data_IF_938134153862
#
_entry.id   IF_938134153862
#
_cell.length_a   1.000
_cell.length_b   1.000
_cell.length_c   1.000
_cell.angle_alpha   90.00
_cell.angle_beta   90.00
_cell.angle_gamma   90.00
#
_symmetry.space_group_name_H-M   'P 1'
#
loop_
_entity.id
_entity.type
_entity.pdbx_description
1 polymer ?
#
# COMPACT_ATOMS: atom_id res chain seq x y z
N UNK A 1 41.00 -4.48 29.22
CA UNK A 1 41.70 -4.26 27.63
C UNK A 1 40.95 -5.23 26.99
N UNK A 2 40.33 -4.59 25.39
CA UNK A 2 40.29 -3.56 25.39
C UNK A 2 39.24 -3.19 24.17
N UNK A 3 38.56 -1.61 24.93
CA UNK A 3 37.65 -0.80 24.44
C UNK A 3 37.78 -0.55 22.71
N UNK A 4 36.86 -0.78 21.73
CA UNK A 4 37.25 0.27 20.61
C UNK A 4 36.11 1.23 20.42
N UNK A 5 36.37 2.24 20.89
CA UNK A 5 35.82 3.97 20.68
C UNK A 5 35.46 3.44 19.05
N UNK A 6 34.35 3.93 18.74
CA UNK A 6 34.18 5.09 17.27
C UNK A 6 33.66 6.26 17.75
N UNK A 7 34.47 6.99 17.48
CA UNK A 7 34.28 8.70 17.72
C UNK A 7 33.71 9.11 16.20
N UNK A 8 32.66 10.28 16.40
CA UNK A 8 32.08 11.08 15.11
C UNK A 8 33.04 11.60 14.13
N UNK A 9 32.61 11.82 13.25
CA UNK A 9 32.58 13.30 12.76
C UNK A 9 32.25 12.93 11.16
N UNK A 10 31.36 13.96 10.77
CA UNK A 10 30.56 14.41 9.22
C UNK A 10 29.45 14.97 9.66
N UNK A 11 29.57 16.24 9.98
CA UNK A 11 29.14 17.56 10.00
C UNK A 11 29.67 18.33 8.61
N UNK A 12 28.03 18.84 8.09
CA UNK A 12 28.29 20.19 7.07
C UNK A 12 28.30 20.40 5.57
N UNK A 13 27.28 20.82 5.14
CA UNK A 13 26.72 20.89 3.42
C UNK A 13 25.40 21.57 3.20
N UNK A 14 24.51 22.41 3.86
CA UNK A 14 23.58 22.69 3.50
C UNK A 14 23.40 23.57 2.09
N UNK A 15 22.25 23.77 1.76
CA UNK A 15 21.74 24.94 0.97
C UNK A 15 21.91 24.04 -1.09
N UNK A 16 20.73 23.79 -1.35
CA UNK A 16 20.45 24.18 -2.85
C UNK A 16 19.29 22.78 -3.64
N UNK A 17 18.17 23.90 -4.22
CA UNK A 17 18.15 22.99 -5.28
C UNK A 17 16.71 22.06 -5.43
N UNK A 18 15.31 22.11 -5.49
CA UNK A 18 14.23 20.94 -4.85
C UNK A 18 14.59 19.64 -5.99
N UNK A 19 14.25 18.81 -5.54
CA UNK A 19 13.78 17.22 -5.87
C UNK A 19 13.29 16.99 -4.51
N UNK A 20 11.81 16.66 -4.62
CA UNK A 20 11.02 15.54 -3.34
C UNK A 20 11.72 14.01 -3.83
N UNK A 21 12.54 13.49 -3.77
CA UNK A 21 13.09 12.16 -3.58
C UNK A 21 14.04 11.89 -2.63
N UNK A 22 13.32 10.67 -2.34
CA UNK A 22 13.60 9.77 -0.98
C UNK A 22 12.97 10.81 0.20
N UNK A 23 11.71 10.70 0.68
CA UNK A 23 11.43 10.12 1.72
C UNK A 23 12.15 8.88 2.28
N UNK A 24 13.18 9.44 2.61
CA UNK A 24 14.04 8.09 3.84
C UNK A 24 13.56 7.77 4.71
N UNK A 25 13.33 5.92 4.20
CA UNK A 25 13.34 5.32 5.21
C UNK A 25 13.23 5.80 6.91
N UNK A 26 12.70 6.43 7.24
CA UNK A 26 12.36 6.69 8.40
C UNK A 26 11.59 5.46 9.24
N UNK A 27 12.77 4.28 9.66
CA UNK A 27 12.44 3.32 10.16
C UNK A 27 11.86 3.94 11.41
N UNK A 28 10.74 4.13 11.76
CA UNK A 28 9.29 4.73 12.98
C UNK A 28 8.76 2.89 12.83
N UNK A 29 8.97 2.49 13.73
CA UNK A 29 7.52 1.46 14.60
C UNK A 29 6.80 1.98 14.76
N UNK A 30 6.56 2.90 13.46
CA UNK A 30 4.98 3.17 13.75
C UNK A 30 3.99 2.78 13.85
N UNK A 31 3.24 1.87 15.38
CA UNK A 31 2.35 0.88 14.92
C UNK A 31 1.09 1.52 13.61
N UNK A 32 0.90 0.17 12.85
CA UNK A 32 -0.03 0.61 11.48
C UNK A 32 -1.61 0.71 12.70
N UNK A 33 -2.14 1.46 11.80
CA UNK A 33 -3.48 1.76 12.19
C UNK A 33 -4.34 0.43 11.89
N UNK A 34 -5.61 0.12 13.11
CA UNK A 34 -6.01 -0.65 12.83
C UNK A 34 -7.06 -0.80 11.36
N UNK A 35 -6.10 -2.25 10.83
CA UNK A 35 -6.86 -2.04 9.41
C UNK A 35 -8.63 -2.06 9.12
N UNK A 36 -9.49 -2.39 9.89
CA UNK A 36 -10.52 -2.70 10.43
C UNK A 36 -10.99 -1.38 10.03
N UNK A 37 -10.39 0.15 10.82
CA UNK A 37 -11.04 1.15 10.74
C UNK A 37 -10.42 2.22 9.53
N UNK A 38 -9.54 1.28 8.78
CA UNK A 38 -8.88 1.96 7.39
C UNK A 38 -10.16 2.31 6.17
N UNK A 39 -10.64 3.89 6.37
CA UNK A 39 -11.84 3.88 5.06
C UNK A 39 -11.53 5.30 4.68
N UNK A 40 -9.97 6.12 5.00
CA UNK A 40 -9.25 7.30 4.51
C UNK A 40 -8.29 6.87 3.53
N UNK A 41 -7.57 7.39 2.59
CA UNK A 41 -6.73 7.74 1.94
C UNK A 41 -5.32 8.11 2.81
N UNK A 42 -5.46 8.83 3.90
CA UNK A 42 -4.50 8.58 5.03
C UNK A 42 -4.26 7.25 5.58
N UNK A 43 -5.54 6.39 5.87
CA UNK A 43 -5.01 5.26 6.33
C UNK A 43 -4.72 4.13 5.74
N UNK A 44 -4.66 4.00 4.77
CA UNK A 44 -4.12 3.30 3.51
C UNK A 44 -2.50 3.52 3.19
N UNK A 45 -2.40 4.81 3.09
CA UNK A 45 -1.32 5.16 3.03
C UNK A 45 0.02 4.46 3.91
N UNK A 46 -0.13 4.47 5.15
CA UNK A 46 0.46 3.27 6.23
C UNK A 46 0.64 2.23 6.09
N UNK A 47 0.06 1.46 4.79
CA UNK A 47 -0.02 0.33 4.68
C UNK A 47 0.67 -0.10 3.27
N UNK A 48 1.05 0.99 2.44
CA UNK A 48 2.31 1.41 1.18
C UNK A 48 3.43 0.45 1.20
N UNK A 49 3.66 -0.94 0.12
CA UNK A 49 4.99 -1.94 0.41
C UNK A 49 4.20 -3.06 1.41
N UNK A 50 3.30 -2.79 2.20
CA UNK A 50 2.99 -3.90 2.75
C UNK A 50 2.63 -4.94 2.38
N UNK A 51 2.46 -6.36 2.92
CA UNK A 51 2.13 -7.96 2.15
C UNK A 51 0.89 -8.36 2.95
N UNK A 52 -0.13 -8.85 2.15
CA UNK A 52 -1.31 -9.21 2.73
C UNK A 52 -1.52 -10.23 2.07
N UNK A 53 -1.77 -11.29 2.68
CA UNK A 53 -2.38 -13.20 2.30
C UNK A 53 -3.81 -12.93 1.70
N UNK A 54 -4.10 -13.53 0.77
CA UNK A 54 -5.91 -13.75 0.49
C UNK A 54 -6.22 -14.86 0.94
N UNK A 55 -7.05 -15.16 1.96
CA UNK A 55 -7.45 -15.49 2.86
C UNK A 55 -8.26 -16.92 2.08
N UNK A 56 -8.35 -18.47 2.21
CA UNK A 56 -9.18 -19.33 1.30
C UNK A 56 -8.06 -19.60 -0.45
N UNK A 57 -6.85 -18.69 -0.46
CA UNK A 57 -6.06 -19.03 -1.26
C UNK A 57 -4.47 -19.18 -0.68
N UNK A 58 -3.93 -20.30 -0.23
CA UNK A 58 -2.78 -20.64 0.14
C UNK A 58 -2.12 -20.18 -0.88
N UNK A 59 -0.94 -19.95 -0.57
CA UNK A 59 0.15 -19.10 -1.31
C UNK A 59 0.21 -17.92 -2.01
N UNK A 60 -1.13 -17.84 -2.24
CA UNK A 60 -1.18 -16.26 -3.21
C UNK A 60 -0.82 -14.87 -1.93
N UNK A 61 -0.78 -14.39 -2.49
CA UNK A 61 -0.10 -12.86 -1.50
C UNK A 61 -0.09 -11.35 -2.73
N UNK A 62 -0.70 -10.28 -1.69
CA UNK A 62 -1.12 -9.19 -2.43
C UNK A 62 -0.12 -8.12 -2.06
N UNK A 63 0.64 -7.17 -2.72
CA UNK A 63 1.73 -6.26 -2.11
C UNK A 63 0.72 -5.05 -2.12
N UNK A 64 0.78 -3.96 -1.56
CA UNK A 64 0.28 -2.73 -2.03
C UNK A 64 1.08 -1.50 -2.46
N UNK A 65 1.07 -1.51 -3.92
CA UNK A 65 2.22 -0.65 -4.14
C UNK A 65 1.62 1.02 -3.82
N UNK A 66 0.56 1.41 -4.08
CA UNK A 66 0.30 2.30 -3.96
C UNK A 66 -1.16 2.70 -3.78
N UNK A 67 -1.61 4.02 -3.12
CA UNK A 67 -2.84 4.57 -2.43
C UNK A 67 -2.64 6.13 -3.61
N UNK A 68 -3.99 6.42 -4.36
CA UNK A 68 -3.71 6.93 -5.25
C UNK A 68 -5.57 8.19 -4.94
N UNK A 69 -5.00 9.33 -4.73
CA UNK A 69 -6.55 9.90 -4.32
C UNK A 69 -6.62 10.54 -5.71
N UNK A 70 -7.94 10.65 -6.19
CA UNK A 70 -8.32 11.00 -7.23
C UNK A 70 -9.08 12.64 -7.11
N UNK A 71 -8.66 13.36 -7.80
CA UNK A 71 -9.40 14.71 -7.67
C UNK A 71 -10.37 14.88 -8.54
N UNK A 72 -11.68 14.87 -7.94
CA UNK A 72 -13.21 14.91 -8.49
C UNK A 72 -13.14 16.44 -9.20
N UNK A 73 -13.39 16.27 -10.03
CA UNK A 73 -13.52 17.50 -11.10
C UNK A 73 -14.70 18.42 -10.76
N UNK A 74 -15.18 18.28 -9.79
CA UNK A 74 -17.06 18.67 -8.81
C UNK A 74 -16.20 18.41 -7.42
N UNK A 75 -15.71 19.24 -6.91
CA UNK A 75 -15.56 19.13 -5.27
C UNK A 75 -17.11 19.21 -4.84
N UNK A 76 -17.82 18.31 -5.01
CA UNK A 76 -18.98 17.98 -3.94
C UNK A 76 -18.29 17.62 -2.47
N UNK A 77 -18.69 18.46 -1.93
CA UNK A 77 -18.17 18.88 -0.27
C UNK A 77 -17.76 17.44 0.38
N UNK A 78 -17.01 17.13 0.67
CA UNK A 78 -16.93 15.59 1.68
C UNK A 78 -16.85 13.89 0.46
N UNK A 79 -17.46 14.13 -0.64
CA UNK A 79 -16.55 13.07 -1.30
C UNK A 79 -15.38 13.04 -1.63
N UNK A 80 -14.52 11.98 -0.89
CA UNK A 80 -13.07 11.71 -1.04
C UNK A 80 -13.32 10.12 -1.60
N UNK A 81 -12.36 9.81 -2.56
CA UNK A 81 -12.33 9.34 -4.20
C UNK A 81 -10.80 8.83 -3.97
N UNK A 82 -10.57 7.83 -3.82
CA UNK A 82 -9.58 6.95 -4.34
C UNK A 82 -9.41 5.68 -4.54
N UNK A 83 -8.02 5.00 -4.79
CA UNK A 83 -8.03 3.98 -5.81
C UNK A 83 -6.50 3.34 -4.61
N UNK A 84 -6.92 2.14 -4.56
CA UNK A 84 -5.87 0.57 -3.96
C UNK A 84 -5.21 0.44 -4.96
N UNK A 85 -4.01 0.31 -5.49
CA UNK A 85 -3.07 -0.92 -6.30
C UNK A 85 -2.15 -1.52 -5.90
N UNK A 86 -2.31 -3.03 -6.16
CA UNK A 86 -1.79 -4.15 -5.58
C UNK A 86 -0.92 -5.42 -6.75
N UNK A 87 0.35 -5.54 -6.30
CA UNK A 87 0.85 -6.19 -6.98
C UNK A 87 0.53 -7.92 -6.63
N UNK A 88 0.19 -8.72 -7.89
CA UNK A 88 0.07 -10.15 -7.20
C UNK A 88 1.37 -10.48 -7.03
N UNK A 89 1.04 -12.03 -6.17
CA UNK A 89 2.88 -12.28 -5.75
C UNK A 89 2.19 -13.75 -5.35
N UNK A 90 3.11 -14.71 -5.78
CA UNK A 90 3.32 -16.48 -5.60
C UNK A 90 2.27 -17.32 -6.74
N UNK A 91 2.83 -18.49 -6.55
CA UNK A 91 2.27 -19.59 -7.26
C UNK A 91 1.11 -19.65 -8.36
N UNK A 92 0.09 -18.86 -7.40
CA UNK A 92 -1.31 -19.23 -8.23
C UNK A 92 -1.50 -17.60 -8.66
N UNK A 93 -0.12 -16.82 -8.71
CA UNK A 93 -0.91 -14.97 -9.21
C UNK A 93 -1.09 -14.69 -10.58
N UNK A 94 -1.33 -16.05 -11.48
CA UNK A 94 -1.13 -16.12 -12.86
C UNK A 94 -2.77 -16.35 -13.11
N UNK A 95 -3.50 -17.10 -11.81
CA UNK A 95 -4.53 -17.65 -11.71
C UNK A 95 -5.60 -17.17 -11.28
N UNK A 96 -5.13 -15.90 -10.46
CA UNK A 96 -6.25 -15.08 -10.08
C UNK A 96 -7.20 -14.67 -11.14
N UNK A 97 -8.02 -14.82 -10.97
CA UNK A 97 -9.73 -14.51 -12.11
C UNK A 97 -9.67 -13.33 -11.30
N UNK A 98 -9.71 -11.80 -11.10
CA UNK A 98 -10.92 -11.55 -10.68
C UNK A 98 -11.85 -11.21 -11.78
N UNK A 99 -12.79 -12.29 -11.79
CA UNK A 99 -14.07 -11.93 -12.46
C UNK A 99 -14.68 -10.40 -11.74
N UNK A 100 -14.94 -9.31 -12.89
CA UNK A 100 -15.44 -8.27 -12.04
C UNK A 100 -16.38 -8.57 -11.12
N UNK A 101 -16.12 -8.29 -9.86
CA UNK A 101 -17.22 -8.57 -9.11
C UNK A 101 -16.81 -9.20 -7.49
N UNK A 102 -15.47 -9.39 -7.33
CA UNK A 102 -15.11 -10.45 -6.27
C UNK A 102 -14.55 -9.83 -4.87
N UNK A 103 -15.27 -9.79 -4.01
CA UNK A 103 -14.82 -9.49 -2.77
C UNK A 103 -13.45 -10.61 -2.20
N UNK A 104 -12.40 -9.89 -1.63
CA UNK A 104 -11.50 -10.49 -1.09
C UNK A 104 -10.96 -10.46 -0.39
N UNK A 105 -11.40 -11.21 0.59
CA UNK A 105 -10.91 -11.36 2.08
C UNK A 105 -8.99 -11.69 2.43
N UNK A 106 -8.76 -10.38 2.97
CA UNK A 106 -7.00 -10.51 2.93
C UNK A 106 -6.91 -9.87 4.25
N UNK A 107 -5.50 -10.85 4.42
CA UNK A 107 -5.20 -10.70 5.85
C UNK A 107 -3.98 -9.96 5.81
N UNK A 108 -3.62 -8.88 6.69
CA UNK A 108 -2.22 -8.10 6.67
C UNK A 108 -1.25 -9.11 7.25
N UNK A 109 0.11 -9.69 6.55
CA UNK A 109 1.23 -10.47 7.29
C UNK A 109 1.83 -10.34 8.19
N UNK A 110 1.64 -8.79 8.85
CA UNK A 110 2.87 -8.06 9.96
C UNK A 110 1.35 -8.26 10.96
N UNK A 111 0.62 -7.99 10.85
CA UNK A 111 -0.51 -7.83 12.17
C UNK A 111 -1.45 -8.83 12.20
N UNK A 112 -1.50 -9.70 11.12
CA UNK A 112 -2.56 -10.81 11.45
C UNK A 112 -4.08 -10.13 10.90
N UNK A 113 -4.23 -8.62 10.99
CA UNK A 113 -5.50 -7.84 10.75
C UNK A 113 -5.93 -8.47 9.69
N UNK A 114 -7.66 -8.60 9.49
CA UNK A 114 -8.41 -8.60 8.22
C UNK A 114 -9.23 -7.57 7.63
N UNK A 115 -9.37 -7.60 6.44
CA UNK A 115 -10.01 -6.64 5.38
C UNK A 115 -10.73 -7.43 4.13
N UNK A 116 -12.02 -6.74 4.11
CA UNK A 116 -12.79 -7.37 3.04
C UNK A 116 -12.58 -6.04 2.29
N UNK A 117 -11.74 -6.74 0.71
CA UNK A 117 -11.73 -5.35 -0.62
C UNK A 117 -12.28 -6.30 -1.82
N UNK A 118 -13.36 -5.07 -2.75
CA UNK A 118 -13.56 -5.44 -3.68
C UNK A 118 -12.50 -5.18 -4.63
N UNK A 119 -11.88 -6.13 -5.23
CA UNK A 119 -10.68 -6.34 -6.03
C UNK A 119 -11.19 -6.87 -7.40
N UNK A 120 -10.90 -5.81 -8.46
CA UNK A 120 -10.82 -5.27 -9.99
C UNK A 120 -9.42 -5.76 -10.51
N UNK A 121 -9.57 -5.99 -11.36
CA UNK A 121 -8.38 -6.32 -12.51
C UNK A 121 -7.71 -4.83 -13.44
N UNK A 122 -6.75 -4.27 -12.74
CA UNK A 122 -6.50 -3.43 -13.48
C UNK A 122 -6.20 -3.66 -15.38
N UNK A 123 -6.42 -2.43 -15.46
CA UNK A 123 -6.20 -2.59 -16.97
C UNK A 123 -4.82 -3.38 -17.83
N UNK A 124 -4.53 -4.17 -18.86
CA UNK A 124 -3.61 -4.91 -19.10
C UNK A 124 -2.14 -3.86 -18.88
N UNK A 125 -1.35 -4.04 -17.90
CA UNK A 125 -0.12 -2.97 -18.08
C UNK A 125 1.11 -4.07 -18.71
N UNK A 126 1.72 -3.03 -19.54
CA UNK A 126 2.69 -3.46 -20.24
C UNK A 126 3.63 -4.04 -19.34
N UNK A 127 3.51 -4.12 -18.00
CA UNK A 127 4.37 -5.18 -17.25
C UNK A 127 3.88 -6.56 -16.99
N UNK A 128 4.48 -7.51 -16.82
CA UNK A 128 4.44 -9.00 -16.65
C UNK A 128 3.81 -9.42 -15.53
N UNK A 129 3.62 -8.05 -14.21
CA UNK A 129 2.95 -8.12 -13.42
C UNK A 129 1.85 -8.11 -13.52
N UNK A 130 0.50 -9.12 -13.09
CA UNK A 130 -1.19 -8.85 -12.55
C UNK A 130 -1.19 -7.54 -11.33
N UNK A 131 -1.90 -6.82 -12.14
CA UNK A 131 -2.39 -5.80 -11.04
C UNK A 131 -3.31 -5.37 -11.01
N UNK A 132 -4.07 -5.18 -9.84
CA UNK A 132 -5.47 -5.43 -9.10
C UNK A 132 -5.66 -4.17 -8.22
N UNK A 133 -7.10 -3.64 -8.42
CA UNK A 133 -7.56 -2.41 -7.83
C UNK A 133 -8.36 -2.38 -7.12
N UNK A 134 -8.50 -1.15 -6.07
CA UNK A 134 -9.91 -1.04 -5.37
C UNK A 134 -10.09 0.22 -5.19
N UNK A 135 -10.79 0.67 -5.72
CA UNK A 135 -11.49 2.32 -5.37
C UNK A 135 -12.72 2.37 -3.99
N UNK A 136 -12.10 3.11 -3.69
CA UNK A 136 -13.25 3.60 -2.47
C UNK A 136 -13.80 4.80 -2.71
N UNK A 137 -14.98 5.41 -2.22
CA UNK A 137 -16.22 6.63 -2.80
C UNK A 137 -16.37 6.60 -1.06
N UNK A 138 -16.40 7.49 -0.23
CA UNK A 138 -16.99 8.24 0.75
C UNK A 138 -17.72 8.74 0.63
N UNK A 139 -19.26 8.64 0.64
CA UNK A 139 -20.06 9.87 0.46
C UNK A 139 -20.06 10.21 2.38
N UNK A 140 -19.97 11.26 2.28
CA UNK A 140 -20.31 12.74 3.65
C UNK A 140 -21.13 12.60 4.04
#
# INVERSE_FOLDING_TARGET
>A
MNKREFVLSGCAGLLGGGLPVAALAECRSQALPPLRDAHSLADWQAFVGQCFEVLGQPGLSLRLLAVQGEACAQPQAGLQQFHLSFALQGPGAATLQTSSGQILHLQHKASAQETALFLQAAAPSTEHDARLQASFSLLA
#
